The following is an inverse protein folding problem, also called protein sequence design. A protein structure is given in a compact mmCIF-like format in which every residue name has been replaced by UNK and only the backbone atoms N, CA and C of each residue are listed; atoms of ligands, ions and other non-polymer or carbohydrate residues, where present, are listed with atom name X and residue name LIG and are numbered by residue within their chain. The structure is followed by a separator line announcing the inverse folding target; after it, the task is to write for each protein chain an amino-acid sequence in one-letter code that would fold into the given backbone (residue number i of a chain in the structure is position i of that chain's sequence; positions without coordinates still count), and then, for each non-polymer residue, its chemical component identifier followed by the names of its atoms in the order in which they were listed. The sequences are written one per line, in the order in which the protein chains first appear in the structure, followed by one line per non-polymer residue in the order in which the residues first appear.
data_IF_723685420420
#
_entry.id   IF_723685420420
#
_cell.length_a   1.000
_cell.length_b   1.000
_cell.length_c   1.000
_cell.angle_alpha   90.00
_cell.angle_beta   90.00
_cell.angle_gamma   90.00
#
_symmetry.space_group_name_H-M   'P 1'
#
loop_
_entity.id
_entity.type
_entity.pdbx_description
1 polymer ?
#
# COMPACT_ATOMS: atom_id res chain seq x y z
N UNK A 1 9.57 22.45 -6.15
CA UNK A 1 10.04 21.61 -6.88
C UNK A 1 9.77 19.70 -5.65
N UNK A 2 9.13 19.35 -6.04
CA UNK A 2 8.63 18.34 -4.84
C UNK A 2 9.76 17.34 -4.88
N UNK A 3 10.18 17.48 -3.71
CA UNK A 3 11.49 16.29 -3.32
C UNK A 3 11.16 15.08 -3.61
N UNK A 4 11.53 13.88 -4.49
CA UNK A 4 10.99 12.59 -4.27
C UNK A 4 11.22 11.91 -3.32
N UNK A 5 10.88 11.92 -2.28
CA UNK A 5 11.15 10.96 -0.73
C UNK A 5 11.77 9.86 -1.47
N UNK A 6 13.32 9.18 -1.65
CA UNK A 6 14.28 8.81 -1.80
C UNK A 6 14.29 7.38 -0.95
N UNK A 7 12.66 6.29 -0.87
CA UNK A 7 12.95 5.36 -0.59
C UNK A 7 14.13 4.27 -0.41
N UNK A 8 14.60 3.65 0.06
CA UNK A 8 15.62 2.49 0.49
C UNK A 8 15.35 1.74 0.15
N UNK A 9 16.23 0.72 -0.58
CA UNK A 9 15.80 -1.28 -0.66
C UNK A 9 15.42 -1.58 0.22
N UNK A 10 15.43 -1.17 1.47
CA UNK A 10 14.97 -2.12 2.80
C UNK A 10 13.51 -1.64 3.31
N UNK A 11 13.24 0.06 2.69
CA UNK A 11 12.09 0.07 2.47
C UNK A 11 11.03 -0.63 1.93
N UNK A 12 11.09 -0.92 0.64
CA UNK A 12 11.02 -1.40 -0.49
C UNK A 12 10.72 -3.20 -0.11
N UNK A 13 10.92 -3.41 0.52
CA UNK A 13 10.93 -5.00 0.82
C UNK A 13 10.81 -5.19 2.12
N UNK A 14 11.26 -4.05 3.43
CA UNK A 14 10.71 -4.50 4.78
C UNK A 14 9.19 -5.28 5.14
N UNK A 15 7.80 -5.27 4.28
CA UNK A 15 7.00 -5.52 4.57
C UNK A 15 6.39 -6.15 3.45
N UNK A 16 7.10 -7.48 3.42
CA UNK A 16 6.33 -8.87 2.31
C UNK A 16 5.17 -10.17 3.38
N UNK A 17 3.67 -9.70 3.28
CA UNK A 17 2.95 -10.29 3.85
C UNK A 17 2.05 -10.90 2.67
N UNK A 18 1.63 -11.97 3.09
CA UNK A 18 0.87 -13.49 2.47
C UNK A 18 -0.29 -12.55 1.93
N UNK A 19 -0.80 -11.81 3.09
CA UNK A 19 -2.34 -11.08 2.55
C UNK A 19 -1.99 -10.14 2.02
N UNK A 20 -0.83 -9.57 0.76
CA UNK A 20 -0.85 -8.80 0.16
C UNK A 20 -1.63 -8.71 -1.11
N UNK A 21 -2.32 -7.94 -1.80
CA UNK A 21 -2.83 -7.65 -3.04
C UNK A 21 -3.10 -6.68 -4.15
N UNK A 22 -1.74 -5.80 -3.60
CA UNK A 22 -0.68 -4.90 -4.75
C UNK A 22 0.15 -3.89 -3.42
N UNK A 23 1.00 -3.75 -3.97
CA UNK A 23 1.90 -2.39 -3.51
C UNK A 23 1.79 -1.31 -4.90
N UNK A 24 2.27 -0.42 -4.75
CA UNK A 24 2.66 0.86 -5.21
C UNK A 24 3.50 1.74 -4.83
N UNK A 25 4.80 2.65 -5.86
CA UNK A 25 5.81 3.37 -4.88
C UNK A 25 5.00 4.67 -5.05
N UNK A 26 4.58 5.53 -4.34
CA UNK A 26 4.07 7.40 -3.97
C UNK A 26 5.13 7.71 -4.26
N UNK A 27 5.02 9.63 -4.35
CA UNK A 27 5.91 10.20 -4.01
C UNK A 27 6.83 10.37 -2.10
N UNK A 28 5.61 9.93 -0.98
CA UNK A 28 5.76 9.99 0.50
C UNK A 28 6.37 8.58 0.54
N UNK A 29 6.60 7.57 0.06
CA UNK A 29 6.72 5.69 0.60
C UNK A 29 6.16 5.12 -0.53
N UNK A 30 6.12 3.68 0.11
CA UNK A 30 5.53 2.76 -0.25
C UNK A 30 3.87 2.35 0.36
N UNK A 31 3.12 2.06 -0.61
CA UNK A 31 1.56 1.93 -0.40
C UNK A 31 1.77 0.46 -0.56
N UNK A 32 1.24 -0.48 0.26
CA UNK A 32 0.56 -2.06 -0.03
C UNK A 32 -1.02 -2.13 0.35
N UNK A 33 -1.81 -2.53 -0.41
CA UNK A 33 -3.34 -2.69 0.03
C UNK A 33 -2.89 -4.25 0.64
N UNK A 34 -3.69 -4.96 1.34
CA UNK A 34 -3.87 -6.24 1.55
C UNK A 34 -5.61 -6.32 2.27
N UNK A 35 -5.80 -8.18 2.23
CA UNK A 35 -7.02 -8.28 2.51
C UNK A 35 -6.37 -9.66 3.64
N UNK A 36 -7.50 -9.55 4.88
CA UNK A 36 -6.99 -10.67 5.72
C UNK A 36 -8.46 -11.70 5.02
N UNK A 37 -7.83 -12.98 5.80
CA UNK A 37 -8.94 -14.02 5.63
C UNK A 37 -10.56 -13.95 6.44
N UNK A 38 -10.80 -12.66 6.99
CA UNK A 38 -11.92 -12.49 7.72
C UNK A 38 -12.96 -11.71 6.93
N UNK A 39 -12.08 -11.17 5.74
CA UNK A 39 -12.37 -9.95 4.61
C UNK A 39 -11.90 -8.61 4.80
N UNK A 40 -11.25 -8.11 5.90
CA UNK A 40 -10.68 -7.06 6.48
C UNK A 40 -9.75 -6.29 5.57
N UNK A 41 -10.09 -5.42 5.40
CA UNK A 41 -8.94 -5.08 4.02
C UNK A 41 -7.81 -3.43 5.00
N UNK A 42 -6.27 -4.25 4.78
CA UNK A 42 -5.87 -3.05 5.26
C UNK A 42 -4.95 -2.26 4.55
N UNK A 43 -4.24 -1.40 4.93
CA UNK A 43 -3.50 -0.05 4.20
C UNK A 43 -2.50 0.09 5.24
N UNK A 44 -1.46 -0.36 4.79
CA UNK A 44 0.19 -0.11 4.87
C UNK A 44 0.82 0.85 4.09
N UNK A 45 0.95 1.76 5.17
CA UNK A 45 1.80 3.20 4.05
C UNK A 45 2.99 3.44 5.00
N UNK A 46 4.12 3.17 4.51
CA UNK A 46 5.75 3.01 4.90
C UNK A 46 6.61 3.60 4.28
N UNK A 47 7.54 4.40 4.93
CA UNK A 47 8.75 4.91 4.09
C UNK A 47 10.55 4.75 4.82
N UNK A 48 11.11 5.27 5.03
CA UNK A 48 12.56 5.16 5.57
C UNK A 48 12.26 6.05 7.36
N UNK A 49 11.08 6.39 7.37
CA UNK A 49 11.11 7.45 8.86
C UNK A 49 10.44 6.19 9.60
N UNK A 50 9.21 5.27 8.82
CA UNK A 50 8.59 4.68 9.50
C UNK A 50 7.48 4.11 8.80
N UNK A 51 6.47 3.46 9.42
CA UNK A 51 5.28 2.63 8.53
C UNK A 51 3.78 3.41 9.58
N UNK A 52 2.42 3.34 8.93
CA UNK A 52 0.96 3.11 10.02
C UNK A 52 0.56 2.07 8.52
N UNK A 53 0.15 1.49 9.61
CA UNK A 53 -1.12 0.07 9.10
C UNK A 53 -2.54 1.12 9.77
N UNK A 54 -3.05 0.41 8.57
CA UNK A 54 -4.48 1.09 9.20
C UNK A 54 -5.66 -0.40 8.26
N UNK A 55 -6.97 -0.20 9.15
CA UNK A 55 -8.15 -1.02 8.75
C UNK A 55 -8.84 0.10 7.73
N UNK A 56 -9.47 0.10 6.20
CA UNK A 56 -10.07 0.38 5.82
C UNK A 56 -11.13 -0.27 5.03
N UNK A 57 -12.19 0.73 4.57
CA UNK A 57 -13.47 0.07 4.09
C UNK A 57 -13.29 -1.02 2.63
N UNK A 58 -14.23 -1.49 1.86
CA UNK A 58 -13.41 -1.92 0.77
C UNK A 58 -14.20 -0.85 0.15
N UNK A 59 -15.14 -0.22 -0.09
CA UNK A 59 -14.92 1.27 -0.94
C UNK A 59 -14.08 2.23 -0.80
N UNK A 60 -12.99 2.38 -0.19
CA UNK A 60 -12.06 3.57 0.48
C UNK A 60 -10.47 2.01 -0.63
N UNK A 61 -10.50 0.51 -0.24
CA UNK A 61 -9.88 0.06 -0.85
C UNK A 61 -10.08 -0.12 -2.80
N UNK A 62 -10.94 0.25 -3.13
CA UNK A 62 -11.26 0.26 -4.08
C UNK A 62 -10.99 1.99 -5.01
N UNK A 63 -11.49 2.86 -4.17
CA UNK A 63 -10.79 3.93 -4.51
C UNK A 63 -9.14 3.96 -4.72
N UNK A 64 -8.30 3.61 -3.43
CA UNK A 64 -7.23 3.47 -3.38
C UNK A 64 -6.46 2.70 -4.41
N UNK A 65 -7.40 1.99 -5.16
CA UNK A 65 -7.09 0.68 -6.09
C UNK A 65 -6.67 1.81 -7.68
N UNK A 66 -8.09 2.46 -7.36
CA UNK A 66 -8.43 3.09 -8.96
C UNK A 66 -7.36 4.07 -8.97
N UNK A 67 -6.60 5.02 -7.97
CA UNK A 67 -6.02 5.91 -7.66
C UNK A 67 -4.60 5.93 -8.16
N UNK A 68 -4.30 4.66 -7.97
CA UNK A 68 -2.70 4.45 -7.21
C UNK A 68 -2.24 2.80 -8.30
N UNK A 69 -3.08 1.99 -8.57
CA UNK A 69 -3.12 0.84 -9.26
C UNK A 69 -4.06 0.30 -9.90
N UNK A 70 -4.26 1.19 -10.94
CA UNK A 70 -5.78 0.53 -11.63
C UNK A 70 -5.81 -0.57 -12.60
N UNK A 71 -4.27 -0.96 -12.68
CA UNK A 71 -4.09 -2.22 -13.57
C UNK A 71 -4.11 -3.29 -12.50
N UNK A 72 -4.42 -3.36 -11.21
CA UNK A 72 -4.44 -4.39 -9.70
C UNK A 72 -6.23 -4.56 -9.50
N UNK A 73 -6.93 -3.34 -10.20
CA UNK A 73 -8.24 -3.57 -10.04
C UNK A 73 -8.74 -4.90 -9.65
N UNK A 74 -8.32 -6.11 -10.83
CA UNK A 74 -8.90 -7.40 -10.48
C UNK A 74 -8.22 -8.34 -9.47
N UNK A 75 -7.02 -7.57 -8.79
CA UNK A 75 -6.84 -8.09 -7.36
C UNK A 75 -7.89 -7.82 -6.22
N UNK A 76 -8.80 -7.49 -6.43
CA UNK A 76 -9.85 -6.88 -4.94
C UNK A 76 -10.83 -7.88 -4.72
#
# INVERSE_FOLDING_TARGET
MTKRVKLSKWAETAFQNDWELWRTRTNEGMVVLGKLSDGTFTLHRFNDEGGRLTHISQDEALWLTLDLAPEKLGCI
#
